data_IF_896093695900
#
_entry.id   IF_896093695900
#
_cell.length_a   1.000
_cell.length_b   1.000
_cell.length_c   1.000
_cell.angle_alpha   90.00
_cell.angle_beta   90.00
_cell.angle_gamma   90.00
#
_symmetry.space_group_name_H-M   'P 1'
#
loop_
_entity.id
_entity.type
_entity.pdbx_description
1 polymer ?
#
# COMPACT_ATOMS: atom_id res chain seq x y z
N UNK A 1 -21.98 -7.35 -17.81
CA UNK A 1 -21.04 -8.19 -17.85
C UNK A 1 -20.13 -7.63 -16.66
N UNK A 2 -19.93 -7.60 -15.01
CA UNK A 2 -19.07 -6.96 -14.59
C UNK A 2 -17.68 -6.34 -14.88
N UNK A 3 -17.52 -5.10 -14.92
CA UNK A 3 -16.05 -4.87 -15.17
C UNK A 3 -14.96 -5.29 -14.37
N UNK A 4 -13.83 -6.14 -14.56
CA UNK A 4 -12.72 -6.65 -13.98
C UNK A 4 -12.34 -5.60 -12.96
N UNK A 5 -11.81 -4.41 -13.71
CA UNK A 5 -11.54 -3.31 -12.91
C UNK A 5 -11.98 -2.82 -11.15
N UNK A 6 -13.59 -3.26 -11.13
CA UNK A 6 -14.35 -3.16 -10.31
C UNK A 6 -14.03 -4.32 -9.00
N UNK A 7 -14.31 -3.39 -8.01
CA UNK A 7 -14.18 -4.37 -6.74
C UNK A 7 -15.38 -3.83 -5.46
N UNK A 8 -15.52 -5.16 -4.79
CA UNK A 8 -16.89 -4.60 -3.55
C UNK A 8 -15.89 -4.17 -2.58
N UNK A 9 -17.44 -3.34 -2.22
CA UNK A 9 -17.06 -2.79 -0.60
C UNK A 9 -16.20 -3.66 0.38
N UNK A 10 -17.39 -4.98 0.32
CA UNK A 10 -17.04 -5.72 1.05
C UNK A 10 -14.81 -6.48 0.87
N UNK A 11 -14.50 -6.56 -0.61
CA UNK A 11 -13.63 -7.34 -1.22
C UNK A 11 -12.05 -5.79 -0.17
N UNK A 12 -12.98 -4.69 -0.40
CA UNK A 12 -12.07 -3.36 -0.01
C UNK A 12 -12.08 -3.88 1.29
N UNK A 13 -13.07 -3.69 2.34
CA UNK A 13 -12.52 -3.55 3.92
C UNK A 13 -12.04 -5.32 3.88
N UNK A 14 -12.33 -6.40 3.47
CA UNK A 14 -11.54 -7.58 4.04
C UNK A 14 -10.15 -7.17 4.00
N UNK A 15 -9.39 -6.52 2.33
CA UNK A 15 -7.91 -6.28 2.41
C UNK A 15 -7.96 -5.55 3.28
N UNK A 16 -8.53 -3.97 3.25
CA UNK A 16 -8.17 -3.32 4.41
C UNK A 16 -7.74 -3.52 5.79
N UNK A 17 -8.86 -4.26 6.74
CA UNK A 17 -8.49 -4.71 7.90
C UNK A 17 -6.77 -5.82 8.00
N UNK A 18 -6.76 -6.47 6.84
CA UNK A 18 -5.28 -7.61 6.80
C UNK A 18 -4.43 -6.69 6.58
N UNK A 19 -4.31 -5.57 6.05
CA UNK A 19 -3.38 -4.58 5.73
C UNK A 19 -3.33 -4.18 7.23
N UNK A 20 -4.21 -3.45 8.13
CA UNK A 20 -3.92 -2.79 9.44
C UNK A 20 -3.50 -3.91 10.07
N UNK A 21 -3.66 -5.47 10.18
CA UNK A 21 -3.42 -5.80 11.13
C UNK A 21 -1.54 -6.34 11.18
N UNK A 22 -1.59 -7.01 9.87
CA UNK A 22 0.16 -6.73 9.01
C UNK A 22 0.87 -6.26 9.13
N UNK A 23 0.47 -4.92 8.67
CA UNK A 23 1.40 -3.33 9.07
C UNK A 23 1.87 -2.51 10.54
N UNK A 24 0.42 -3.11 11.32
CA UNK A 24 0.13 -2.77 12.70
C UNK A 24 1.15 -3.61 14.01
N UNK A 25 1.45 -4.97 13.44
CA UNK A 25 1.89 -5.77 13.88
C UNK A 25 3.27 -6.00 14.89
N UNK A 26 3.19 -6.11 16.15
CA UNK A 26 4.40 -5.79 16.88
C UNK A 26 4.55 -4.03 16.25
N UNK A 27 3.96 -3.06 16.38
CA UNK A 27 4.02 -1.70 16.45
C UNK A 27 3.03 -1.25 17.34
N UNK A 28 3.23 -0.47 17.97
CA UNK A 28 2.89 0.54 19.05
C UNK A 28 2.79 1.77 19.01
N UNK A 29 1.19 2.40 19.34
CA UNK A 29 0.97 3.73 19.00
C UNK A 29 1.63 4.66 20.30
N UNK A 30 2.04 6.31 19.98
CA UNK A 30 3.14 6.82 20.90
C UNK A 30 2.37 8.33 21.05
N UNK A 31 2.55 8.69 22.03
CA UNK A 31 1.94 9.72 22.65
C UNK A 31 2.04 10.92 22.04
N UNK A 32 3.37 11.16 21.15
CA UNK A 32 3.53 11.84 20.34
C UNK A 32 3.95 11.81 18.91
N UNK A 33 3.56 11.09 17.93
CA UNK A 33 3.27 10.50 16.98
C UNK A 33 4.38 11.57 15.56
N UNK A 34 5.08 10.99 14.85
CA UNK A 34 5.62 11.33 14.09
C UNK A 34 5.31 10.73 12.70
N UNK A 35 5.50 11.74 11.38
CA UNK A 35 4.95 10.75 10.05
C UNK A 35 6.60 11.67 9.21
N UNK A 36 6.80 10.56 8.48
CA UNK A 36 8.51 10.53 7.47
C UNK A 36 7.48 10.71 5.78
N UNK A 37 7.44 11.57 4.96
CA UNK A 37 7.15 12.07 4.13
C UNK A 37 8.44 11.81 3.07
N UNK A 38 8.47 10.70 2.13
CA UNK A 38 9.60 10.69 1.66
C UNK A 38 9.38 10.69 0.14
N UNK A 39 10.32 12.28 -0.68
CA UNK A 39 10.82 11.98 -1.53
C UNK A 39 12.05 12.09 -2.45
N UNK A 40 11.73 11.96 -3.74
CA UNK A 40 12.63 12.39 -4.54
C UNK A 40 12.76 11.39 -6.00
N UNK A 41 13.07 11.12 -6.92
CA UNK A 41 12.98 10.80 -8.41
C UNK A 41 13.05 9.22 -8.22
N UNK A 42 12.51 8.36 -8.85
CA UNK A 42 12.68 6.84 -8.89
C UNK A 42 14.16 6.84 -8.97
N UNK A 43 14.62 5.21 -9.05
CA UNK A 43 16.07 5.39 -8.33
C UNK A 43 16.59 6.21 -7.65
N UNK A 44 16.15 7.18 -6.65
CA UNK A 44 17.12 8.12 -5.96
C UNK A 44 17.50 7.47 -4.47
N UNK A 45 17.41 6.09 -4.66
CA UNK A 45 17.55 5.22 -2.91
C UNK A 45 16.49 5.62 -2.37
N UNK A 46 15.31 5.73 -2.12
CA UNK A 46 14.59 5.79 -1.01
C UNK A 46 14.38 4.59 -0.15
N UNK A 47 14.18 3.38 -0.18
CA UNK A 47 14.69 2.98 0.37
C UNK A 47 15.76 2.84 1.50
N UNK A 48 16.87 3.40 1.35
CA UNK A 48 17.69 3.58 2.19
C UNK A 48 17.23 4.38 3.30
N UNK A 49 16.62 5.55 2.58
CA UNK A 49 15.83 6.55 3.77
C UNK A 49 14.29 5.36 5.05
N UNK A 50 13.79 4.58 4.31
CA UNK A 50 12.69 3.72 4.86
C UNK A 50 14.30 2.44 6.20
N UNK A 51 15.02 2.44 5.64
CA UNK A 51 16.24 1.49 6.77
C UNK A 51 16.40 2.62 8.01
N UNK A 52 16.64 4.17 7.69
CA UNK A 52 17.30 4.82 8.54
C UNK A 52 16.00 5.36 9.66
N UNK A 53 15.13 6.00 8.67
CA UNK A 53 13.52 5.70 9.71
C UNK A 53 13.64 4.43 10.62
N UNK A 54 13.34 3.50 10.20
CA UNK A 54 13.15 2.20 11.13
C UNK A 54 14.31 1.91 12.03
N UNK A 55 15.68 2.47 11.77
CA UNK A 55 16.33 2.53 13.13
C UNK A 55 16.26 3.47 14.02
N UNK A 56 16.25 4.57 13.42
CA UNK A 56 16.00 5.64 14.50
C UNK A 56 14.29 5.88 15.19
N UNK A 57 13.42 4.85 14.64
CA UNK A 57 12.48 4.43 15.70
C UNK A 57 12.38 3.17 16.01
N UNK A 58 13.83 2.42 16.15
CA UNK A 58 14.19 1.16 17.00
C UNK A 58 12.65 0.27 16.06
N UNK A 59 12.47 0.27 14.88
CA UNK A 59 11.72 -0.81 14.47
C UNK A 59 9.95 -0.32 14.49
N UNK A 60 9.36 0.61 15.64
CA UNK A 60 8.36 1.26 15.98
C UNK A 60 8.12 2.62 14.52
N UNK A 61 7.97 1.86 13.32
CA UNK A 61 7.36 2.49 12.33
C UNK A 61 6.27 1.92 11.38
N UNK A 62 5.47 2.14 10.76
CA UNK A 62 4.41 2.05 9.63
C UNK A 62 4.72 1.99 8.17
N UNK A 63 5.59 1.54 7.39
CA UNK A 63 5.83 1.89 6.27
C UNK A 63 4.89 1.79 5.12
N UNK A 64 4.15 2.70 4.44
CA UNK A 64 2.93 2.90 3.70
C UNK A 64 3.53 2.88 2.35
N UNK A 65 3.06 2.19 1.90
CA UNK A 65 3.55 2.15 0.00
C UNK A 65 2.81 1.49 -0.75
N UNK A 66 2.17 2.99 -0.89
CA UNK A 66 1.09 2.63 -2.35
C UNK A 66 0.90 1.32 -3.40
N UNK A 67 2.19 1.46 -3.81
CA UNK A 67 3.02 0.10 -4.69
C UNK A 67 2.79 -0.86 -4.08
N UNK A 68 3.06 -1.45 -3.17
CA UNK A 68 2.92 -2.56 -2.29
C UNK A 68 1.17 -3.08 -2.55
N UNK A 69 0.22 -1.94 -3.05
CA UNK A 69 -1.12 -2.42 -2.36
C UNK A 69 -1.61 -3.12 -4.28
N UNK A 70 -1.14 -2.50 -4.88
CA UNK A 70 -1.86 -2.59 -6.32
C UNK A 70 -1.86 -4.04 -6.13
N UNK A 71 -1.10 -5.14 -6.33
CA UNK A 71 -0.86 -6.28 -6.96
C UNK A 71 -2.06 -7.03 -5.84
N UNK A 72 -2.85 -6.47 -4.40
CA UNK A 72 -3.59 -6.81 -4.08
C UNK A 72 -5.33 -6.82 -4.26
N UNK A 73 -5.67 -6.25 -5.64
CA UNK A 73 -6.70 -5.69 -6.43
C UNK A 73 -7.40 -7.47 -6.50
N UNK A 74 -8.57 -7.32 -6.13
CA UNK A 74 -9.50 -8.49 -5.98
C UNK A 74 -9.17 -9.67 -6.71
N UNK A 75 -8.85 -8.57 -8.37
CA UNK A 75 -8.88 -9.76 -9.64
C UNK A 75 -7.51 -9.26 -10.57
N UNK A 76 -6.91 -9.15 -9.27
CA UNK A 76 -5.32 -8.88 -10.01
C UNK A 76 -5.01 -9.81 -11.38
N UNK A 77 -4.84 -11.07 -11.07
CA UNK A 77 -4.11 -12.30 -11.73
C UNK A 77 -5.46 -11.76 -13.40
N UNK A 78 -6.66 -11.54 -12.85
CA UNK A 78 -7.25 -11.55 -14.28
C UNK A 78 -7.10 -10.41 -15.18
N UNK A 79 -6.67 -8.90 -14.42
CA UNK A 79 -6.16 -8.02 -14.71
C UNK A 79 -4.87 -8.31 -15.29
N UNK A 80 -4.04 -8.98 -15.06
CA UNK A 80 -2.88 -9.11 -15.60
C UNK A 80 -2.98 -9.84 -17.03
N UNK A 81 -3.85 -11.33 -17.07
CA UNK A 81 -3.54 -11.96 -18.08
C UNK A 81 -4.71 -10.96 -18.97
N UNK A 82 -5.54 -9.80 -18.99
CA UNK A 82 -6.03 -8.84 -19.98
C UNK A 82 -5.13 -7.75 -20.64
N UNK A 83 -4.48 -7.08 -19.40
CA UNK A 83 -3.34 -6.11 -19.62
C UNK A 83 -2.15 -6.41 -19.42
N UNK A 84 -1.51 -7.00 -19.13
CA UNK A 84 -0.38 -7.46 -19.02
C UNK A 84 0.56 -6.77 -18.58
N UNK A 85 1.26 -5.74 -19.44
CA UNK A 85 2.11 -4.42 -18.71
C UNK A 85 1.81 -3.27 -18.73
N UNK A 86 0.17 -3.54 -19.32
CA UNK A 86 -0.75 -2.53 -18.46
C UNK A 86 -1.30 -2.33 -17.53
N UNK A 87 -1.24 -3.37 -16.51
CA UNK A 87 -2.35 -3.97 -15.46
C UNK A 87 -1.52 -3.08 -14.56
N UNK A 88 -1.03 -1.80 -14.26
CA UNK A 88 -0.46 -1.11 -13.15
C UNK A 88 -1.91 -0.13 -13.04
N UNK A 89 -2.07 0.14 -14.56
CA UNK A 89 -2.98 1.76 -14.84
C UNK A 89 -4.70 0.67 -14.23
N UNK A 90 -4.37 -0.09 -14.66
CA UNK A 90 -5.81 -0.64 -13.89
C UNK A 90 -6.21 -1.06 -12.41
N UNK A 91 -4.97 -1.12 -11.95
CA UNK A 91 -5.07 -1.82 -10.57
C UNK A 91 -4.91 -0.08 -9.19
N UNK A 92 -4.78 1.02 -10.16
CA UNK A 92 -4.29 2.26 -8.95
C UNK A 92 -5.65 2.87 -8.78
N UNK A 93 -6.41 2.52 -9.28
CA UNK A 93 -7.60 2.85 -8.49
C UNK A 93 -7.67 2.47 -7.10
N UNK A 94 -7.62 1.11 -6.94
CA UNK A 94 -8.18 0.23 -5.86
C UNK A 94 -7.04 0.55 -4.82
N UNK A 95 -5.24 0.58 -5.28
CA UNK A 95 -4.40 1.30 -4.43
C UNK A 95 -4.49 2.33 -3.71
N UNK A 96 -4.94 3.72 -4.62
CA UNK A 96 -5.13 4.66 -4.02
C UNK A 96 -6.29 4.99 -3.27
N UNK A 97 -7.22 3.88 -3.05
CA UNK A 97 -8.97 3.99 -2.10
C UNK A 97 -8.33 3.98 -1.01
N UNK A 98 -6.93 2.64 -0.90
CA UNK A 98 -6.32 2.01 0.42
C UNK A 98 -5.41 3.21 1.16
N UNK A 99 -4.85 4.22 0.42
CA UNK A 99 -3.92 5.15 1.07
C UNK A 99 -4.43 6.70 1.06
N UNK A 100 -6.29 6.60 1.18
CA UNK A 100 -6.78 7.88 1.04
C UNK A 100 -6.50 7.92 2.62
N UNK A 101 -6.38 9.18 2.78
CA UNK A 101 -6.65 10.20 4.06
C UNK A 101 -8.13 10.75 4.06
N UNK A 102 -8.97 10.66 4.95
CA UNK A 102 -10.04 11.27 4.89
C UNK A 102 -10.13 12.74 5.96
#
# INVERSE_FOLDING_TARGET
MANITDFTEKQFEDRLEKNVERLTKNRLAVESPTAFLLGGQPGSGKTSLRSAISEETQGNVVIIDNDTFKQQHPNFDELVKLYEKDVVKHATSYSNQLVKLN
#
